data_IF_587445212928
#
_entry.id   IF_587445212928
#
_cell.length_a   1.000
_cell.length_b   1.000
_cell.length_c   1.000
_cell.angle_alpha   90.00
_cell.angle_beta   90.00
_cell.angle_gamma   90.00
#
_symmetry.space_group_name_H-M   'P 1'
#
loop_
_entity.id
_entity.type
_entity.pdbx_description
1 polymer ?
#
# COMPACT_ATOMS: atom_id res chain seq x y z
N UNK A 1 -2.64 9.41 -11.41
CA UNK A 1 -1.79 7.85 -11.60
C UNK A 1 -0.09 8.74 -11.52
N UNK A 2 0.33 9.85 -12.12
CA UNK A 2 1.40 10.45 -12.21
C UNK A 2 2.18 10.41 -10.68
N UNK A 3 1.74 10.02 -9.71
CA UNK A 3 2.12 10.10 -8.30
C UNK A 3 3.05 8.42 -8.34
N UNK A 4 2.33 7.75 -8.82
CA UNK A 4 3.73 6.11 -9.04
C UNK A 4 4.23 5.70 -9.91
N UNK A 5 3.87 6.77 -10.80
CA UNK A 5 5.18 6.46 -12.43
C UNK A 5 4.33 5.09 -13.23
N UNK A 6 3.13 5.15 -13.21
CA UNK A 6 2.80 3.78 -14.17
C UNK A 6 2.23 5.02 -15.47
N UNK A 7 2.51 4.11 -16.18
CA UNK A 7 2.40 4.77 -17.34
C UNK A 7 0.94 4.06 -18.27
N UNK A 8 0.26 2.88 -17.43
CA UNK A 8 -0.85 2.13 -18.21
C UNK A 8 -1.23 1.77 -17.12
N UNK A 9 -2.89 1.91 -17.04
CA UNK A 9 -3.71 1.04 -15.89
C UNK A 9 -3.84 0.00 -15.55
N UNK A 10 -3.51 -0.80 -16.40
CA UNK A 10 -3.76 -2.68 -16.43
C UNK A 10 -2.16 -2.85 -15.61
N UNK A 11 -0.99 -1.84 -15.70
CA UNK A 11 0.15 -2.29 -15.28
C UNK A 11 -0.03 -2.44 -13.50
N UNK A 12 -0.66 -1.38 -13.29
CA UNK A 12 -1.16 -0.88 -12.04
C UNK A 12 -2.21 -1.61 -11.40
N UNK A 13 -3.36 -1.66 -12.36
CA UNK A 13 -4.38 -2.96 -11.46
C UNK A 13 -3.30 -4.30 -10.93
N UNK A 14 -2.53 -4.65 -11.81
CA UNK A 14 -1.80 -5.82 -11.20
C UNK A 14 -1.37 -5.66 -9.82
N UNK A 15 -0.93 -4.24 -9.61
CA UNK A 15 -0.59 -3.90 -8.17
C UNK A 15 -1.14 -4.19 -7.32
N UNK A 16 -2.53 -3.39 -6.94
CA UNK A 16 -3.48 -3.57 -6.95
C UNK A 16 -3.47 -4.88 -6.45
N UNK A 17 -4.18 -5.95 -6.95
CA UNK A 17 -4.57 -7.11 -7.31
C UNK A 17 -3.27 -7.80 -5.99
N UNK A 18 -2.30 -7.58 -6.47
CA UNK A 18 -0.99 -8.48 -5.14
C UNK A 18 -1.43 -7.63 -4.20
N UNK A 19 -1.29 -6.35 -3.77
CA UNK A 19 -1.83 -5.71 -2.31
C UNK A 19 -3.23 -6.55 -2.02
N UNK A 20 -4.07 -6.59 -2.44
CA UNK A 20 -5.74 -7.18 -2.34
C UNK A 20 -5.39 -8.29 -1.27
N UNK A 21 -4.01 -9.65 -2.11
CA UNK A 21 -3.69 -10.46 -1.92
C UNK A 21 -2.89 -10.53 -0.62
N UNK A 22 -2.36 -9.63 -0.57
CA UNK A 22 -1.39 -9.24 0.82
C UNK A 22 -2.25 -8.92 2.10
N UNK A 23 -3.36 -8.46 1.38
CA UNK A 23 -4.23 -7.69 2.73
C UNK A 23 -4.60 -9.30 3.03
N UNK A 24 -5.58 -9.64 2.44
CA UNK A 24 -6.04 -11.03 2.41
C UNK A 24 -5.35 -11.78 3.60
N UNK A 25 -4.08 -12.19 2.75
CA UNK A 25 -3.32 -13.14 3.80
C UNK A 25 -2.65 -12.65 4.84
N UNK A 26 -2.78 -11.08 4.87
CA UNK A 26 -2.62 -10.32 6.53
C UNK A 26 -3.93 -10.30 7.24
N UNK A 27 -4.86 -11.31 6.94
CA UNK A 27 -6.33 -11.37 8.20
C UNK A 27 -7.31 -10.17 7.79
N UNK A 28 -7.12 -9.31 7.37
CA UNK A 28 -7.82 -8.54 6.94
C UNK A 28 -8.79 -8.24 5.46
N UNK A 29 -10.06 -8.00 6.13
CA UNK A 29 -10.84 -7.82 4.65
C UNK A 29 -10.79 -6.69 3.44
N UNK A 30 -10.68 -7.68 2.71
CA UNK A 30 -10.11 -6.92 1.09
C UNK A 30 -11.06 -5.74 0.82
N UNK A 31 -12.55 -5.88 1.22
CA UNK A 31 -13.79 -5.12 0.96
C UNK A 31 -13.01 -3.43 1.67
N UNK A 32 -12.65 -3.63 3.04
CA UNK A 32 -12.56 -2.75 4.17
C UNK A 32 -11.76 -1.89 3.60
N UNK A 33 -10.20 -2.31 2.75
CA UNK A 33 -9.33 -1.62 2.41
C UNK A 33 -9.28 -1.21 1.00
N UNK A 34 -9.81 -1.83 -0.21
CA UNK A 34 -10.07 -1.51 -1.38
C UNK A 34 -11.62 -1.79 -2.12
N UNK A 35 -12.64 -0.97 -1.05
CA UNK A 35 -13.74 -0.84 -1.78
C UNK A 35 -13.74 -0.20 -3.60
N UNK A 36 -14.41 -1.27 -3.99
CA UNK A 36 -14.54 -1.07 -5.52
C UNK A 36 -15.73 0.03 -5.70
N UNK A 37 -14.75 1.23 -6.31
CA UNK A 37 -16.16 2.31 -7.26
C UNK A 37 -15.77 2.00 -8.71
N UNK A 38 -17.20 2.00 -8.99
CA UNK A 38 -17.37 2.16 -10.88
C UNK A 38 -17.41 3.29 -11.30
N UNK A 39 -16.74 3.87 -11.50
CA UNK A 39 -16.70 5.11 -12.47
C UNK A 39 -16.94 4.88 -14.23
N UNK A 40 -18.10 5.49 -14.47
CA UNK A 40 -18.30 5.19 -15.88
C UNK A 40 -17.81 7.04 -16.62
N UNK A 41 -17.18 6.57 -17.88
CA UNK A 41 -16.54 7.42 -18.25
C UNK A 41 -17.34 7.73 -19.67
N UNK A 42 -17.66 8.86 -20.08
CA UNK A 42 -18.53 9.73 -21.61
C UNK A 42 -17.01 9.65 -22.66
N UNK A 43 -17.48 8.58 -23.42
CA UNK A 43 -16.72 8.30 -25.01
C UNK A 43 -17.20 8.90 -26.20
N UNK A 44 -16.42 9.40 -26.84
CA UNK A 44 -16.91 9.89 -28.45
C UNK A 44 -17.99 8.94 -28.89
N UNK A 45 -18.79 9.82 -29.65
CA UNK A 45 -19.98 9.27 -30.24
C UNK A 45 -21.18 8.06 -29.49
N UNK A 46 -21.32 8.66 -28.08
CA UNK A 46 -22.38 8.61 -26.84
C UNK A 46 -22.28 7.15 -26.62
N UNK A 47 -21.02 6.59 -26.66
CA UNK A 47 -20.53 5.62 -25.83
C UNK A 47 -20.18 5.66 -24.57
N UNK A 48 -19.99 4.69 -23.47
CA UNK A 48 -19.52 4.94 -22.18
C UNK A 48 -18.98 3.68 -21.90
N UNK A 49 -17.36 3.79 -21.26
CA UNK A 49 -17.07 2.88 -20.39
C UNK A 49 -16.84 2.89 -18.95
N UNK A 50 -17.54 1.35 -18.43
CA UNK A 50 -17.23 1.33 -17.22
C UNK A 50 -16.07 0.93 -17.20
N UNK A 51 -15.35 2.18 -15.91
CA UNK A 51 -13.82 1.86 -15.74
C UNK A 51 -13.72 1.56 -13.97
N UNK A 52 -13.14 0.18 -13.41
CA UNK A 52 -12.88 0.06 -12.39
C UNK A 52 -12.28 0.84 -11.41
N UNK A 53 -12.90 1.60 -10.35
CA UNK A 53 -11.99 2.38 -9.37
C UNK A 53 -11.82 1.83 -7.85
N UNK A 54 -10.98 2.79 -7.15
CA UNK A 54 -10.77 2.24 -5.75
C UNK A 54 -11.17 3.11 -4.86
N UNK A 55 -11.44 3.29 -3.88
CA UNK A 55 -11.32 4.26 -2.97
C UNK A 55 -9.91 3.48 -1.70
N UNK A 56 -8.98 3.91 -1.60
CA UNK A 56 -8.36 2.95 -0.97
C UNK A 56 -8.04 3.51 0.41
N UNK A 57 -7.75 3.00 1.22
CA UNK A 57 -7.57 2.94 2.94
C UNK A 57 -6.08 3.88 2.48
N UNK A 58 -5.68 4.02 3.54
CA UNK A 58 -4.50 4.35 4.12
C UNK A 58 -3.19 3.35 3.90
N UNK A 59 -3.87 1.76 5.06
CA UNK A 59 -3.08 0.87 4.67
C UNK A 59 -3.16 -0.10 2.67
N UNK A 60 -4.08 0.10 2.43
CA UNK A 60 -4.10 -0.25 1.30
C UNK A 60 -2.95 0.51 0.52
N UNK A 61 -2.60 1.63 0.93
CA UNK A 61 -1.86 2.78 -0.39
C UNK A 61 -0.22 1.93 0.49
N UNK A 62 -0.05 1.60 1.61
CA UNK A 62 1.12 0.84 1.99
C UNK A 62 1.15 -0.14 1.82
N UNK A 63 0.03 -1.15 1.36
CA UNK A 63 0.44 -2.78 0.98
C UNK A 63 0.75 -2.53 -1.06
N UNK A 64 0.34 -1.70 -1.45
CA UNK A 64 0.51 -1.32 -2.91
C UNK A 64 1.88 -0.71 -2.88
N UNK A 65 2.40 0.28 -1.91
CA UNK A 65 3.77 0.60 -2.14
C UNK A 65 4.77 -0.18 -1.82
N UNK A 66 4.86 -1.36 -1.08
CA UNK A 66 5.40 -1.91 -0.72
C UNK A 66 5.60 -3.37 -2.15
N UNK A 67 4.28 -3.09 -2.55
CA UNK A 67 4.46 -4.57 -3.79
C UNK A 67 4.67 -3.95 -4.98
N UNK A 68 4.86 -2.81 -5.06
CA UNK A 68 5.11 -2.03 -6.43
C UNK A 68 6.34 -2.12 -7.10
N UNK A 69 5.94 -2.02 -8.30
CA UNK A 69 7.39 -2.19 -9.10
C UNK A 69 8.47 -0.99 -8.66
N UNK A 70 9.60 -1.87 -8.09
CA UNK A 70 10.94 -1.18 -7.19
C UNK A 70 11.79 -0.49 -8.40
N UNK A 71 11.87 -0.69 -9.60
CA UNK A 71 12.36 -0.01 -10.88
C UNK A 71 11.92 1.56 -10.62
N UNK A 72 10.72 1.75 -10.37
CA UNK A 72 9.72 3.09 -10.55
C UNK A 72 10.27 3.93 -8.82
N UNK A 73 11.24 4.87 -9.02
CA UNK A 73 11.73 5.71 -8.14
C UNK A 73 10.99 6.33 -6.86
N UNK A 74 9.42 6.25 -6.90
CA UNK A 74 8.69 6.54 -6.06
C UNK A 74 8.46 5.50 -5.02
N UNK A 75 8.66 4.39 -5.44
CA UNK A 75 8.03 2.89 -5.00
C UNK A 75 8.82 2.47 -4.29
N UNK A 76 10.58 2.68 -5.13
CA UNK A 76 12.04 2.28 -4.28
C UNK A 76 11.83 3.39 -3.33
N UNK A 77 11.59 4.77 -3.19
CA UNK A 77 11.50 5.81 -1.81
C UNK A 77 10.85 5.17 -1.10
N UNK A 78 9.35 4.59 -1.17
CA UNK A 78 8.41 3.82 -0.39
C UNK A 78 9.02 2.84 0.40
N UNK A 79 9.27 2.04 -0.19
CA UNK A 79 10.30 0.76 0.12
C UNK A 79 11.17 1.26 0.93
N UNK A 80 12.42 1.96 0.47
CA UNK A 80 13.38 2.65 2.05
C UNK A 80 13.05 3.19 2.84
N UNK A 81 11.40 4.00 3.05
CA UNK A 81 11.08 4.59 4.00
C UNK A 81 10.79 3.64 5.12
N UNK A 82 9.89 2.41 4.42
CA UNK A 82 9.42 1.39 5.45
C UNK A 82 10.85 0.88 5.74
N UNK A 83 11.55 0.37 5.42
CA UNK A 83 13.05 -0.32 5.79
C UNK A 83 13.30 0.42 6.97
N UNK A 84 13.79 1.85 6.91
CA UNK A 84 13.74 3.01 8.00
C UNK A 84 13.07 2.93 8.97
N UNK A 85 12.07 3.14 8.92
CA UNK A 85 10.74 3.08 9.82
C UNK A 85 10.77 1.53 11.05
N UNK A 86 10.81 0.61 9.81
CA UNK A 86 10.75 -0.62 10.83
C UNK A 86 12.46 -0.33 11.71
N UNK A 87 13.32 -0.36 11.18
CA UNK A 87 14.59 -0.82 12.07
C UNK A 87 14.49 0.89 13.11
N UNK A 88 13.86 2.24 12.92
CA UNK A 88 13.58 2.56 14.33
C UNK A 88 12.78 2.45 15.36
N UNK A 89 11.52 1.52 14.90
CA UNK A 89 10.69 0.98 15.81
C UNK A 89 11.70 -0.11 16.20
N UNK A 90 12.14 -0.91 15.64
CA UNK A 90 13.36 -2.34 16.17
C UNK A 90 14.14 -1.79 17.32
N UNK A 91 14.81 -0.52 17.49
CA UNK A 91 15.29 -0.24 18.16
C UNK A 91 14.91 0.69 19.88
N UNK A 92 13.87 1.01 19.33
CA UNK A 92 12.74 1.69 20.24
C UNK A 92 12.05 0.54 21.41
N UNK A 93 11.92 -0.61 20.23
CA UNK A 93 11.88 -1.61 21.12
C UNK A 93 12.92 -2.63 22.08
N UNK A 94 13.72 -2.32 21.36
CA UNK A 94 15.48 -2.80 22.52
C UNK A 94 15.73 -1.60 23.57
N UNK A 95 15.35 -0.50 23.50
CA UNK A 95 15.36 0.31 24.19
C UNK A 95 14.42 0.48 25.73
N UNK A 96 12.73 0.62 25.13
CA UNK A 96 11.82 -0.17 25.97
C UNK A 96 12.23 -1.93 26.94
N UNK A 97 12.57 -2.58 26.33
CA UNK A 97 12.64 -3.69 26.73
C UNK A 97 13.97 -3.77 27.73
N UNK A 98 14.68 -2.50 27.53
CA UNK A 98 16.10 -2.50 28.70
C UNK A 98 15.53 -1.52 29.69
N UNK A 99 15.08 -0.89 29.23
CA UNK A 99 14.55 0.07 30.37
C UNK A 99 13.33 -0.93 31.61
N UNK A 100 12.38 -1.39 31.21
CA UNK A 100 11.87 -2.34 32.04
C UNK A 100 12.54 -3.15 32.38
N UNK A 101 13.36 -4.00 32.13
CA UNK A 101 14.31 -5.01 32.62
C UNK A 101 15.16 -4.28 33.79
N UNK A 102 15.44 -3.28 33.82
CA UNK A 102 16.43 -2.24 34.64
C UNK A 102 15.05 -1.72 35.93
N UNK A 103 14.00 -1.62 35.46
CA UNK A 103 13.36 -0.95 36.44
C UNK A 103 12.54 -2.22 37.18
N UNK A 104 12.85 -3.25 36.66
CA UNK A 104 11.97 -4.61 37.40
C UNK A 104 13.13 -5.42 38.79
N UNK A 105 14.41 -4.95 38.41
CA UNK A 105 15.29 -5.36 39.28
C UNK A 105 15.92 -4.12 40.42
N UNK A 106 15.43 -3.21 40.32
CA UNK A 106 15.04 -2.39 41.58
C UNK A 106 13.71 -2.81 42.68
#
# INVERSE_FOLDING_TARGET
>A
MIVLRYNKWENFHKVIKKAMIVCENSGYLVYDHFPEVKKTISMPKKASKKIIDYKLSRYACYLIAQNGDSRKKTIAFAQTYFAIQTRKMEIREKENKIYNRNNLKR
#
